data_IF_292179473272
#
_entry.id   IF_292179473272
#
_cell.length_a   1.000
_cell.length_b   1.000
_cell.length_c   1.000
_cell.angle_alpha   90.00
_cell.angle_beta   90.00
_cell.angle_gamma   90.00
#
_symmetry.space_group_name_H-M   'P 1'
#
loop_
_entity.id
_entity.type
_entity.pdbx_description
1 polymer ?
#
# COMPACT_ATOMS: atom_id res chain seq x y z
N UNK A 1 14.37 -3.71 7.28
CA UNK A 1 13.90 -4.84 6.53
C UNK A 1 13.79 -6.22 7.10
N UNK A 2 13.16 -6.99 6.76
CA UNK A 2 12.53 -7.85 7.52
C UNK A 2 12.85 -9.01 6.83
N UNK A 3 13.55 -9.89 7.32
CA UNK A 3 14.30 -11.28 6.65
C UNK A 3 13.64 -12.40 6.50
N UNK A 4 12.60 -12.61 6.96
CA UNK A 4 12.13 -13.60 7.20
C UNK A 4 10.79 -13.85 6.36
N UNK A 5 11.08 -15.29 5.32
CA UNK A 5 10.08 -15.68 4.76
C UNK A 5 9.26 -16.74 5.04
N UNK A 6 7.99 -16.14 5.49
CA UNK A 6 6.74 -16.97 5.45
C UNK A 6 5.76 -18.03 4.67
N UNK A 7 5.07 -18.62 4.93
CA UNK A 7 3.93 -18.84 4.08
C UNK A 7 2.53 -17.76 3.57
N UNK A 8 2.67 -17.07 4.54
CA UNK A 8 1.76 -15.71 4.31
C UNK A 8 2.36 -14.46 3.30
N UNK A 9 3.94 -14.37 3.41
CA UNK A 9 4.53 -13.69 2.53
C UNK A 9 4.38 -14.30 1.24
N UNK A 10 4.28 -15.32 1.33
CA UNK A 10 4.42 -16.14 -0.64
C UNK A 10 2.81 -15.40 -0.78
N UNK A 11 1.98 -16.13 -0.62
CA UNK A 11 0.51 -15.77 -0.41
C UNK A 11 0.31 -14.46 -0.87
N UNK A 12 1.17 -13.12 -0.05
CA UNK A 12 0.77 -12.15 -0.39
C UNK A 12 1.65 -11.53 -1.99
N UNK A 13 3.06 -12.70 -2.10
CA UNK A 13 3.17 -12.56 -3.82
C UNK A 13 2.43 -13.12 -4.31
N UNK A 14 1.79 -13.93 -3.89
CA UNK A 14 0.99 -14.74 -5.19
C UNK A 14 -0.13 -13.83 -5.24
N UNK A 15 -0.66 -13.23 -4.69
CA UNK A 15 -1.76 -12.21 -4.44
C UNK A 15 -1.24 -11.16 -5.53
N UNK A 16 -0.40 -10.71 -5.26
CA UNK A 16 0.20 -9.35 -6.47
C UNK A 16 -0.01 -9.67 -7.46
N UNK A 17 1.22 -11.24 -8.13
CA UNK A 17 1.46 -11.67 -8.90
C UNK A 17 -0.25 -11.54 -9.82
N UNK A 18 -1.36 -12.37 -9.15
CA UNK A 18 -2.21 -12.49 -10.24
C UNK A 18 -3.20 -10.93 -10.22
N UNK A 19 -2.58 -10.00 -9.21
CA UNK A 19 -3.32 -8.89 -9.50
C UNK A 19 -3.04 -7.94 -10.19
N UNK A 20 -1.63 -7.99 -10.81
CA UNK A 20 -0.54 -7.60 -10.87
C UNK A 20 -0.23 -6.01 -10.36
N UNK A 21 -0.53 -6.21 -9.43
CA UNK A 21 -0.06 -5.53 -7.65
C UNK A 21 1.18 -5.35 -7.56
N UNK A 22 2.39 -4.31 -7.11
CA UNK A 22 3.15 -4.75 -6.39
C UNK A 22 3.42 -3.83 -4.92
N UNK A 23 4.03 -4.33 -3.94
CA UNK A 23 4.69 -3.77 -3.06
C UNK A 23 5.08 -2.57 -3.17
N UNK A 24 5.08 -1.31 -2.61
CA UNK A 24 5.71 -0.10 -2.20
C UNK A 24 6.74 -0.14 -1.24
N UNK A 25 6.52 -0.88 -0.10
CA UNK A 25 7.37 -0.70 1.30
C UNK A 25 8.72 -1.19 0.43
N UNK A 26 9.99 -0.74 1.28
CA UNK A 26 11.39 -0.73 0.39
C UNK A 26 11.61 -0.54 -0.85
N UNK A 27 10.38 -0.17 -1.35
CA UNK A 27 10.97 0.86 -3.17
C UNK A 27 10.58 1.92 -3.55
N UNK A 28 9.84 2.66 -2.85
CA UNK A 28 9.18 3.65 -3.28
C UNK A 28 9.67 5.26 -2.54
N UNK A 29 9.79 6.37 -2.87
CA UNK A 29 9.73 7.31 -2.37
C UNK A 29 11.08 7.52 -1.42
N UNK A 30 10.46 7.64 0.26
CA UNK A 30 11.37 7.93 1.45
C UNK A 30 11.54 6.37 2.38
N UNK A 31 10.79 5.17 1.67
CA UNK A 31 10.90 4.33 2.26
C UNK A 31 12.05 3.42 1.44
N UNK A 32 12.98 3.63 0.93
CA UNK A 32 14.14 2.51 0.07
C UNK A 32 14.42 1.66 1.01
N UNK A 33 14.28 1.88 2.66
CA UNK A 33 15.16 0.93 3.05
C UNK A 33 14.17 -0.14 4.15
N UNK A 34 13.14 -0.42 3.26
CA UNK A 34 11.99 -0.85 3.56
C UNK A 34 11.64 -1.46 5.57
N UNK A 35 11.51 0.31 5.86
CA UNK A 35 11.15 0.72 7.17
C UNK A 35 9.78 -0.62 7.99
N UNK A 36 10.31 -1.31 9.33
CA UNK A 36 9.30 -2.10 9.86
C UNK A 36 8.15 -0.86 10.25
N UNK A 37 6.96 -1.89 10.05
CA UNK A 37 5.91 -0.82 10.48
C UNK A 37 5.02 -1.67 11.14
N UNK A 38 5.87 -2.90 12.23
CA UNK A 38 5.20 -3.14 13.62
C UNK A 38 6.68 -3.38 14.18
N UNK A 39 6.28 -3.24 15.70
CA UNK A 39 7.14 -3.33 16.16
C UNK A 39 7.08 -3.70 17.97
N UNK A 40 7.47 -4.63 18.47
CA UNK A 40 7.16 -4.99 19.94
C UNK A 40 7.92 -5.38 20.80
N UNK A 41 8.42 -5.86 21.86
CA UNK A 41 9.28 -6.63 23.18
C UNK A 41 9.52 -8.10 21.94
N UNK A 42 8.86 -8.68 21.49
CA UNK A 42 9.41 -9.61 20.83
C UNK A 42 10.04 -9.47 19.82
N UNK A 43 10.00 -8.75 18.91
CA UNK A 43 10.44 -8.11 17.16
C UNK A 43 9.80 -7.13 16.77
N UNK A 44 10.38 -7.09 15.11
CA UNK A 44 10.01 -6.22 14.35
C UNK A 44 9.03 -6.74 12.99
N UNK A 45 8.70 -6.48 12.23
CA UNK A 45 8.14 -6.80 11.18
C UNK A 45 7.49 -5.94 10.53
N UNK A 46 7.45 -6.11 9.15
CA UNK A 46 6.59 -5.42 8.25
C UNK A 46 5.45 -6.17 8.05
N UNK A 47 4.20 -5.11 8.52
CA UNK A 47 2.74 -5.96 8.73
C UNK A 47 1.82 -5.26 7.76
N UNK A 48 1.99 -4.21 7.75
CA UNK A 48 0.87 -3.31 6.94
C UNK A 48 1.86 -2.63 5.43
N UNK A 49 1.21 -2.63 4.72
CA UNK A 49 1.97 -2.91 3.18
C UNK A 49 0.57 -1.92 2.23
N UNK A 50 1.58 -0.71 1.83
CA UNK A 50 1.27 -0.21 0.55
C UNK A 50 1.78 -1.15 -0.74
N UNK A 51 0.34 -1.58 -1.67
CA UNK A 51 0.57 -2.09 -2.88
C UNK A 51 -0.23 -1.69 -3.69
N UNK A 52 0.54 -1.32 -4.95
CA UNK A 52 0.09 -0.27 -6.13
C UNK A 52 0.38 -0.66 -7.30
N UNK A 53 -0.29 -0.69 -8.50
CA UNK A 53 -0.32 -1.05 -9.91
C UNK A 53 1.20 -0.63 -10.42
N UNK A 54 2.24 -1.33 -11.07
CA UNK A 54 3.15 -0.71 -11.11
C UNK A 54 3.26 0.71 -12.29
N UNK A 55 2.22 0.69 -13.27
CA UNK A 55 1.73 2.19 -13.78
C UNK A 55 1.30 3.13 -12.88
N UNK A 56 1.00 2.91 -11.77
CA UNK A 56 0.30 4.14 -10.82
C UNK A 56 1.45 4.01 -9.75
N UNK A 57 2.68 4.02 -10.10
CA UNK A 57 3.27 4.07 -8.89
C UNK A 57 3.76 5.58 -9.26
N UNK A 58 4.00 6.18 -10.86
CA UNK A 58 3.78 7.73 -10.65
C UNK A 58 3.23 8.84 -9.93
N UNK A 59 1.97 8.21 -9.20
CA UNK A 59 1.22 8.83 -8.69
C UNK A 59 1.30 9.10 -6.89
N UNK A 60 2.43 8.29 -6.78
CA UNK A 60 2.90 8.47 -5.33
C UNK A 60 4.34 9.46 -5.46
N UNK A 61 3.71 10.66 -4.60
CA UNK A 61 4.69 11.99 -4.60
C UNK A 61 5.63 11.14 -3.10
N UNK A 62 4.85 10.51 -1.98
CA UNK A 62 5.80 10.30 -1.20
C UNK A 62 5.26 9.48 -0.33
N UNK A 63 5.76 8.62 0.22
CA UNK A 63 5.78 7.24 1.12
C UNK A 63 7.12 7.10 1.56
N UNK A 64 6.28 6.83 3.07
CA UNK A 64 7.56 6.88 4.24
C UNK A 64 6.74 5.90 5.48
N UNK A 65 7.27 5.18 6.20
CA UNK A 65 6.60 5.25 7.45
C UNK A 65 7.11 5.95 8.73
N UNK A 66 6.23 6.50 9.45
CA UNK A 66 6.19 7.29 10.47
C UNK A 66 6.66 6.61 12.03
N UNK A 67 7.28 7.88 12.66
CA UNK A 67 7.90 7.17 13.67
C UNK A 67 6.70 6.31 14.56
N UNK A 68 7.74 5.74 15.79
CA UNK A 68 6.40 4.80 16.85
C UNK A 68 6.09 5.99 17.81
N UNK A 69 4.95 5.68 18.05
CA UNK A 69 4.27 6.39 19.24
C UNK A 69 3.29 5.59 19.83
N UNK A 70 3.14 6.30 21.50
CA UNK A 70 2.15 5.49 22.28
C UNK A 70 0.62 4.74 22.10
N UNK A 71 0.41 5.28 20.95
CA UNK A 71 -1.06 4.62 20.65
C UNK A 71 -0.87 3.32 19.96
N UNK A 72 0.13 2.42 19.43
CA UNK A 72 -0.35 1.66 18.90
C UNK A 72 1.09 0.89 18.96
N UNK A 73 1.53 -0.62 18.55
CA UNK A 73 2.68 -1.17 18.45
C UNK A 73 2.58 -1.20 16.94
N UNK A 74 1.96 -0.73 16.09
CA UNK A 74 1.77 -0.08 14.48
C UNK A 74 2.57 1.37 14.74
N UNK A 75 3.67 1.68 13.51
CA UNK A 75 3.67 2.79 13.17
C UNK A 75 3.18 3.33 11.69
N UNK A 76 2.87 4.18 11.86
CA UNK A 76 1.94 4.42 10.85
C UNK A 76 2.30 4.41 9.23
N UNK A 77 1.73 4.33 8.52
CA UNK A 77 2.43 3.88 6.96
C UNK A 77 1.39 5.14 6.48
N UNK A 78 2.36 6.20 6.02
CA UNK A 78 1.84 7.50 5.25
C UNK A 78 2.41 7.16 3.41
N UNK A 79 1.56 8.06 2.62
CA UNK A 79 1.95 8.40 1.37
C UNK A 79 0.74 9.23 1.10
N UNK A 80 1.49 9.94 -0.59
CA UNK A 80 0.79 11.03 -0.73
C UNK A 80 0.37 10.70 -2.29
N UNK A 81 -1.22 10.82 -2.78
CA UNK A 81 -1.34 10.78 -3.93
C UNK A 81 -1.28 12.29 -4.54
N UNK A 82 -0.72 11.63 -5.79
CA UNK A 82 -0.58 12.96 -6.67
C UNK A 82 -1.93 12.84 -8.50
N UNK A 83 -3.40 13.27 -7.78
CA UNK A 83 -3.58 13.13 -8.70
C UNK A 83 -4.16 13.90 -9.55
N UNK A 84 -3.23 15.05 -9.84
CA UNK A 84 -3.22 16.16 -11.03
C UNK A 84 -2.61 15.91 -12.39
N UNK A 85 -1.55 14.74 -12.20
CA UNK A 85 -0.94 13.34 -13.36
C UNK A 85 -1.71 12.95 -14.08
N UNK A 86 -3.42 12.60 -13.29
CA UNK A 86 -4.19 12.00 -14.24
C UNK A 86 -5.05 13.29 -14.92
N UNK A 87 -5.10 13.87 -14.41
CA UNK A 87 -6.25 15.63 -15.05
C UNK A 87 -5.48 15.54 -16.73
N UNK A 88 -4.28 15.51 -16.77
CA UNK A 88 -3.85 15.86 -18.01
C UNK A 88 -4.36 15.01 -19.07
N UNK A 89 -4.80 14.01 -18.71
CA UNK A 89 -5.14 12.66 -19.85
C UNK A 89 -6.58 12.99 -19.68
N UNK A 90 -7.03 13.35 -21.25
CA UNK A 90 -8.12 13.74 -21.52
C UNK A 90 -8.65 12.22 -21.42
N UNK A 91 -8.89 11.39 -20.67
CA UNK A 91 -9.64 10.49 -20.58
C UNK A 91 -10.89 10.63 -20.55
N UNK A 92 -12.49 10.01 -21.17
CA UNK A 92 -13.49 10.16 -21.05
C UNK A 92 -13.96 9.64 -19.83
N UNK A 93 -14.87 10.72 -19.00
CA UNK A 93 -15.04 9.80 -18.07
C UNK A 93 -16.29 8.89 -17.54
N UNK A 94 -15.50 7.79 -17.79
CA UNK A 94 -16.88 6.18 -17.89
C UNK A 94 -16.68 5.90 -16.32
N UNK A 95 -17.17 7.32 -15.38
CA UNK A 95 -17.29 6.50 -13.91
C UNK A 95 -19.26 5.80 -14.31
N UNK A 96 -19.21 4.88 -13.74
CA UNK A 96 -20.17 3.91 -13.95
C UNK A 96 -20.60 4.35 -12.25
N UNK A 97 -21.16 5.10 -12.00
CA UNK A 97 -22.10 5.16 -10.48
C UNK A 97 -23.26 3.83 -9.96
N UNK A 98 -22.10 3.27 -9.51
CA UNK A 98 -22.63 1.98 -8.57
C UNK A 98 -23.63 2.92 -7.51
N UNK A 99 -25.26 2.79 -7.42
CA UNK A 99 -25.91 3.11 -6.93
C UNK A 99 -25.71 1.95 -5.40
N UNK A 100 -25.86 2.31 -4.61
CA UNK A 100 -26.49 1.80 -3.25
C UNK A 100 -28.02 1.02 -3.49
N UNK A 101 -28.26 -0.56 -3.60
CA UNK A 101 -29.40 -1.06 -4.15
C UNK A 101 -29.73 -1.48 -2.52
N UNK A 102 -31.20 -1.28 -1.88
CA UNK A 102 -31.21 -1.72 -0.58
C UNK A 102 -31.56 -3.38 -0.96
N UNK A 103 -31.93 -3.67 -2.50
CA UNK A 103 -32.75 -5.03 -2.28
C UNK A 103 -31.55 -5.94 -3.25
N UNK A 104 -30.71 -5.41 -3.57
CA UNK A 104 -29.18 -6.43 -3.45
C UNK A 104 -28.19 -7.19 -2.10
N UNK A 105 -28.95 -6.50 -0.77
CA UNK A 105 -28.38 -6.98 0.43
C UNK A 105 -28.34 -8.64 0.23
N UNK A 106 -27.66 -9.40 0.54
CA UNK A 106 -27.76 -10.83 1.22
C UNK A 106 -28.05 -10.59 2.41
#
# INVERSE_FOLDING_TARGET
MDKTVNAFGRKLLQMCFNTGLVVANGRLCNDKNGNFTFCTAKGRSVNDYLLVPPSECRLINDFKVLPMNEFSDHMPVYFELDLSVIRQQNLPRVHKFIKWDNNKCD
#
